data_IF_351507950190
#
_entry.id   IF_351507950190
#
_cell.length_a   1.000
_cell.length_b   1.000
_cell.length_c   1.000
_cell.angle_alpha   90.00
_cell.angle_beta   90.00
_cell.angle_gamma   90.00
#
_symmetry.space_group_name_H-M   'P 1'
#
loop_
_entity.id
_entity.type
_entity.pdbx_description
1 polymer ?
#
# COMPACT_ATOMS: atom_id res chain seq x y z
N UNK A 1 23.54 -19.59 -21.15
CA UNK A 1 22.95 -20.99 -20.72
C UNK A 1 21.24 -20.49 -20.76
N UNK A 2 19.89 -20.86 -21.06
CA UNK A 2 18.87 -20.91 -19.95
C UNK A 2 19.28 -22.02 -18.90
N UNK A 3 18.11 -20.72 -17.46
CA UNK A 3 17.33 -21.56 -16.46
C UNK A 3 16.43 -21.43 -16.48
N UNK A 4 16.04 -23.04 -17.69
CA UNK A 4 15.25 -23.73 -17.25
C UNK A 4 14.47 -24.19 -15.82
N UNK A 5 14.29 -23.51 -15.71
CA UNK A 5 13.50 -24.30 -13.95
C UNK A 5 12.27 -24.97 -13.96
N UNK A 6 11.68 -25.61 -14.26
CA UNK A 6 10.67 -26.33 -14.45
C UNK A 6 9.77 -26.08 -12.62
N UNK A 7 9.01 -24.93 -12.07
CA UNK A 7 8.33 -25.03 -11.08
C UNK A 7 7.43 -25.97 -11.43
N UNK A 8 7.53 -27.26 -10.42
CA UNK A 8 6.30 -27.98 -10.25
C UNK A 8 5.14 -27.75 -9.68
N UNK A 9 3.97 -27.33 -10.67
CA UNK A 9 3.17 -26.63 -9.93
C UNK A 9 2.30 -27.84 -9.56
N UNK A 10 2.55 -28.00 -8.14
CA UNK A 10 1.55 -28.71 -7.25
C UNK A 10 0.13 -27.82 -6.84
N UNK A 11 -0.87 -28.31 -8.15
CA UNK A 11 -2.33 -27.71 -7.55
C UNK A 11 -2.95 -27.71 -6.21
N UNK A 12 -2.11 -27.39 -5.57
CA UNK A 12 -2.68 -27.72 -4.20
C UNK A 12 -3.86 -26.24 -4.04
N UNK A 13 -5.25 -26.86 -4.52
CA UNK A 13 -6.58 -26.17 -4.80
C UNK A 13 -7.05 -25.52 -3.40
N UNK A 14 -6.30 -24.57 -3.45
CA UNK A 14 -6.69 -22.88 -2.08
C UNK A 14 -8.03 -22.60 -2.95
N UNK A 15 -8.61 -22.77 -2.21
CA UNK A 15 -9.76 -22.57 -2.12
C UNK A 15 -10.23 -21.02 -1.61
N UNK A 16 -10.01 -20.48 -1.98
CA UNK A 16 -9.36 -18.68 -0.79
C UNK A 16 -11.15 -18.57 -0.36
N UNK A 17 -10.51 -18.47 0.97
CA UNK A 17 -11.61 -18.32 2.13
C UNK A 17 -12.44 -16.86 2.01
N UNK A 18 -13.95 -16.90 1.81
CA UNK A 18 -14.02 -15.22 1.54
C UNK A 18 -14.33 -14.93 2.40
N UNK A 19 -14.21 -15.25 4.31
CA UNK A 19 -14.81 -14.33 4.91
C UNK A 19 -12.89 -13.71 4.96
N UNK A 20 -11.68 -14.28 4.85
CA UNK A 20 -10.44 -13.66 4.44
C UNK A 20 -10.46 -12.57 3.52
N UNK A 21 -10.87 -12.66 2.68
CA UNK A 21 -10.94 -11.88 1.11
C UNK A 21 -11.73 -10.26 1.64
N UNK A 22 -12.56 -10.88 2.35
CA UNK A 22 -13.72 -9.94 2.63
C UNK A 22 -12.81 -8.96 3.77
N UNK A 23 -12.59 -9.67 4.84
CA UNK A 23 -11.72 -8.98 5.72
C UNK A 23 -10.30 -7.95 5.48
N UNK A 24 -9.84 -8.47 4.50
CA UNK A 24 -8.60 -7.98 3.32
C UNK A 24 -8.90 -6.57 2.68
N UNK A 25 -9.79 -6.77 2.25
CA UNK A 25 -10.72 -5.89 1.72
C UNK A 25 -11.31 -4.82 1.88
N UNK A 26 -12.35 -4.69 3.29
CA UNK A 26 -12.17 -4.17 4.31
C UNK A 26 -11.20 -3.22 4.83
N UNK A 27 -10.01 -4.51 5.14
CA UNK A 27 -8.58 -3.63 5.23
C UNK A 27 -7.99 -2.54 4.51
N UNK A 28 -8.14 -3.23 3.58
CA UNK A 28 -7.28 -2.21 2.36
C UNK A 28 -7.87 -1.45 1.75
N UNK A 29 -9.64 -1.00 2.08
CA UNK A 29 -10.62 0.40 1.50
C UNK A 29 -10.20 1.42 2.74
N UNK A 30 -10.37 0.68 4.52
CA UNK A 30 -10.90 1.61 5.61
C UNK A 30 -9.94 1.30 6.53
N UNK A 31 -9.25 0.29 6.72
CA UNK A 31 -8.39 0.02 7.90
C UNK A 31 -7.26 0.65 8.09
N UNK A 32 -6.20 0.45 6.92
CA UNK A 32 -5.17 0.86 7.04
C UNK A 32 -4.87 2.65 6.41
N UNK A 33 -6.43 2.89 6.30
CA UNK A 33 -6.57 4.38 5.70
C UNK A 33 -6.58 5.42 7.19
N UNK A 34 -7.16 4.59 8.38
CA UNK A 34 -7.20 4.98 9.67
C UNK A 34 -5.97 5.02 10.50
N UNK A 35 -5.37 6.64 10.92
CA UNK A 35 -4.54 6.81 12.50
C UNK A 35 -4.92 5.60 13.44
N UNK A 36 -3.77 5.16 13.80
CA UNK A 36 -3.58 4.51 15.49
C UNK A 36 -4.41 4.77 16.24
N UNK A 37 -4.54 4.37 17.69
CA UNK A 37 -4.93 5.26 18.09
C UNK A 37 -3.75 5.85 19.29
N UNK A 38 -2.53 5.33 18.85
CA UNK A 38 -1.63 6.06 19.04
C UNK A 38 -1.17 7.63 18.29
N UNK A 39 -1.34 7.62 17.44
CA UNK A 39 -1.53 8.49 16.41
C UNK A 39 -2.31 9.66 16.24
N UNK A 40 -3.14 8.76 17.22
CA UNK A 40 -4.06 9.99 17.40
C UNK A 40 -4.29 10.68 18.62
N UNK A 41 -2.86 10.24 20.10
CA UNK A 41 -2.60 10.47 20.89
C UNK A 41 -1.34 11.42 20.63
N UNK A 42 -1.05 11.39 19.63
CA UNK A 42 0.39 12.48 19.34
C UNK A 42 -0.62 13.63 18.28
N UNK A 43 -1.16 13.22 17.94
CA UNK A 43 -2.40 14.47 16.94
C UNK A 43 -2.88 15.10 17.77
N UNK A 44 -2.56 16.52 16.91
CA UNK A 44 -3.51 17.78 17.61
C UNK A 44 -4.93 17.83 17.62
N UNK A 45 -5.72 17.36 16.13
CA UNK A 45 -6.79 16.69 16.15
C UNK A 45 -7.20 15.60 16.31
N UNK A 46 -8.04 15.04 17.21
CA UNK A 46 -8.71 14.25 17.93
C UNK A 46 -10.16 13.32 17.08
N UNK A 47 -10.73 14.38 15.83
CA UNK A 47 -12.12 14.20 15.47
C UNK A 47 -12.23 12.79 14.46
N UNK A 48 -10.71 12.43 14.52
CA UNK A 48 -10.91 11.64 13.36
C UNK A 48 -10.47 10.18 14.13
N UNK A 49 -11.85 9.37 13.69
CA UNK A 49 -11.67 7.95 14.50
C UNK A 49 -10.35 7.03 14.28
N UNK A 50 -10.42 6.20 15.28
CA UNK A 50 -9.17 5.21 15.01
C UNK A 50 -9.37 3.91 14.14
N UNK A 51 -8.20 3.21 13.74
CA UNK A 51 -8.11 2.30 12.89
C UNK A 51 -8.44 0.78 14.14
N UNK A 52 -8.22 0.78 15.20
CA UNK A 52 -8.95 -0.13 16.34
C UNK A 52 -10.44 0.44 16.75
N UNK A 53 -10.56 1.29 16.60
CA UNK A 53 -12.74 1.50 16.43
C UNK A 53 -12.84 1.13 15.90
N UNK A 54 -12.91 1.17 14.20
CA UNK A 54 -13.04 0.28 13.24
C UNK A 54 -12.58 -1.06 13.22
N UNK A 55 -11.68 -1.56 13.65
CA UNK A 55 -11.76 -3.42 14.09
C UNK A 55 -12.55 -3.53 15.51
N UNK A 56 -12.64 -2.62 16.59
CA UNK A 56 -13.86 -2.76 17.11
C UNK A 56 -15.13 -3.15 16.36
N UNK A 57 -15.65 -2.28 15.79
CA UNK A 57 -16.74 -2.49 14.66
C UNK A 57 -16.91 -3.90 13.91
N UNK A 58 -15.97 -4.06 13.50
CA UNK A 58 -15.93 -4.94 12.47
C UNK A 58 -16.20 -6.31 12.99
N UNK A 59 -14.89 -6.75 14.05
CA UNK A 59 -15.09 -7.79 14.90
C UNK A 59 -16.09 -8.28 15.21
N UNK A 60 -17.44 -7.76 15.38
CA UNK A 60 -18.86 -7.82 15.86
C UNK A 60 -19.68 -8.72 14.84
N UNK A 61 -18.77 -9.10 13.24
CA UNK A 61 -19.17 -9.25 12.49
C UNK A 61 -18.54 -10.93 11.50
N UNK A 62 -17.41 -10.13 11.55
CA UNK A 62 -15.84 -10.67 11.39
C UNK A 62 -15.21 -11.49 12.76
N UNK A 63 -15.38 -12.23 13.51
CA UNK A 63 -14.56 -12.62 14.67
C UNK A 63 -13.03 -12.93 14.16
N UNK A 64 -12.12 -11.79 15.29
CA UNK A 64 -10.73 -11.64 15.18
C UNK A 64 -9.93 -10.80 13.93
N UNK A 65 -11.06 -9.92 13.28
CA UNK A 65 -10.71 -9.32 11.89
C UNK A 65 -9.56 -8.81 12.08
N UNK A 66 -8.90 -8.04 13.44
CA UNK A 66 -7.40 -7.96 13.27
C UNK A 66 -6.21 -8.81 13.39
N UNK A 67 -6.19 -9.67 13.88
CA UNK A 67 -5.84 -11.34 13.65
C UNK A 67 -5.70 -11.60 12.54
N UNK A 68 -6.69 -11.86 12.07
CA UNK A 68 -7.12 -12.29 10.11
C UNK A 68 -5.89 -11.72 9.62
N UNK A 69 -5.95 -10.03 9.53
CA UNK A 69 -4.99 -8.63 8.95
C UNK A 69 -4.03 -9.61 9.14
N UNK A 70 -3.45 -9.35 10.34
CA UNK A 70 -2.25 -9.79 10.77
C UNK A 70 -1.53 -10.49 10.33
N UNK A 71 -1.98 -12.40 10.62
CA UNK A 71 -1.84 -13.61 10.12
C UNK A 71 -1.80 -13.25 8.58
N UNK A 72 -2.71 -12.85 7.35
CA UNK A 72 -2.68 -12.84 6.11
C UNK A 72 -1.16 -11.80 5.64
N UNK A 73 -1.18 -10.83 6.52
CA UNK A 73 0.30 -9.83 6.53
C UNK A 73 1.43 -10.32 6.46
N UNK A 74 1.44 -11.28 7.32
CA UNK A 74 2.54 -11.87 7.83
C UNK A 74 3.56 -13.15 6.94
N UNK A 75 1.81 -13.67 6.57
CA UNK A 75 2.01 -14.81 5.28
C UNK A 75 2.35 -14.34 4.14
N UNK A 76 1.93 -13.15 3.62
CA UNK A 76 2.22 -12.42 2.59
C UNK A 76 3.63 -12.11 2.58
N UNK A 77 4.01 -10.73 3.45
CA UNK A 77 5.10 -10.06 3.74
C UNK A 77 6.07 -10.13 4.62
N UNK A 78 6.48 -12.04 4.37
CA UNK A 78 7.99 -12.39 5.17
C UNK A 78 9.24 -12.24 4.09
N UNK A 79 9.73 -13.05 4.81
CA UNK A 79 11.58 -13.07 4.27
C UNK A 79 11.82 -14.07 2.87
N UNK A 80 11.29 -15.01 3.25
CA UNK A 80 10.99 -16.41 2.41
C UNK A 80 10.24 -15.63 0.60
N UNK A 81 9.31 -14.78 0.82
CA UNK A 81 8.30 -14.16 -0.05
C UNK A 81 9.11 -12.67 -0.87
N UNK A 82 9.90 -11.97 0.14
CA UNK A 82 10.14 -10.93 -0.18
C UNK A 82 12.02 -10.77 0.16
N UNK A 83 12.73 -10.47 -0.95
CA UNK A 83 14.07 -10.11 -0.60
C UNK A 83 14.47 -8.58 0.34
N UNK A 84 14.93 -8.70 1.56
CA UNK A 84 14.62 -8.10 2.77
C UNK A 84 16.35 -7.34 2.08
N UNK A 85 16.64 -5.76 2.21
CA UNK A 85 17.73 -5.35 1.83
C UNK A 85 18.14 -5.38 3.78
N UNK A 86 19.92 -5.92 3.65
CA UNK A 86 20.39 -5.91 4.89
C UNK A 86 20.36 -4.31 5.51
N UNK A 87 19.86 -4.12 7.10
CA UNK A 87 19.41 -3.31 7.70
C UNK A 87 18.03 -2.42 7.42
N UNK A 88 17.36 -3.12 6.67
CA UNK A 88 15.94 -2.97 6.69
C UNK A 88 15.08 -4.16 7.79
N UNK A 89 14.15 -3.84 8.70
CA UNK A 89 13.22 -3.95 9.59
C UNK A 89 12.19 -4.81 8.88
N UNK A 90 11.44 -5.37 8.55
CA UNK A 90 9.77 -5.22 8.36
C UNK A 90 9.29 -5.56 9.81
N UNK A 91 8.80 -4.31 9.82
CA UNK A 91 8.04 -3.89 10.88
C UNK A 91 6.53 -3.73 10.07
N UNK A 92 5.21 -3.31 11.71
CA UNK A 92 3.81 -3.80 10.34
C UNK A 92 3.79 -2.75 9.57
N UNK A 93 3.89 -1.37 9.81
CA UNK A 93 3.70 -0.56 8.73
C UNK A 93 4.37 -0.99 7.29
N UNK A 94 5.45 -1.71 7.13
CA UNK A 94 5.99 -2.32 5.82
C UNK A 94 5.22 -3.29 5.37
N UNK A 95 4.92 -4.13 6.08
CA UNK A 95 3.88 -4.80 5.85
C UNK A 95 2.71 -4.71 5.10
N UNK A 96 2.21 -3.16 5.77
CA UNK A 96 1.21 -2.81 5.40
C UNK A 96 1.15 -1.98 4.27
N UNK A 97 2.07 -1.42 3.73
CA UNK A 97 2.63 -0.99 2.69
C UNK A 97 3.00 -2.00 1.84
N UNK A 98 3.96 -2.54 1.25
CA UNK A 98 3.87 -3.79 0.95
C UNK A 98 2.63 -5.07 0.36
N UNK A 99 2.08 -4.77 1.28
CA UNK A 99 0.52 -5.60 0.88
C UNK A 99 0.02 -4.34 -0.08
N UNK A 100 -0.53 -3.41 0.36
CA UNK A 100 -1.18 -2.61 -0.25
C UNK A 100 -0.81 -2.07 -1.92
N UNK A 101 0.48 -1.50 -1.60
CA UNK A 101 1.07 -1.71 -3.01
C UNK A 101 0.89 -3.39 -3.84
N UNK A 102 1.03 -3.83 -3.36
CA UNK A 102 1.09 -5.52 -4.38
C UNK A 102 -0.44 -5.21 -4.94
N UNK A 103 -1.12 -5.35 -3.84
CA UNK A 103 -2.91 -5.62 -4.62
C UNK A 103 -2.89 -4.69 -5.16
N UNK A 104 -2.51 -2.94 -4.90
CA UNK A 104 -3.15 -1.89 -5.82
C UNK A 104 -2.77 -1.82 -6.77
N UNK A 105 -1.26 -2.96 -7.56
CA UNK A 105 -0.80 -3.24 -8.72
C UNK A 105 -1.82 -4.07 -9.49
N UNK A 106 -2.16 -5.51 -8.56
CA UNK A 106 -2.88 -6.28 -9.04
C UNK A 106 -4.31 -6.03 -9.73
N UNK A 107 -5.15 -5.19 -8.69
CA UNK A 107 -6.00 -4.48 -8.73
C UNK A 107 -6.73 -2.94 -9.74
N UNK A 108 -5.20 -2.94 -9.85
CA UNK A 108 -5.51 -1.38 -10.41
C UNK A 108 -6.07 -0.42 -9.59
N UNK A 109 -6.46 -0.46 -8.78
CA UNK A 109 -6.58 0.64 -7.22
C UNK A 109 -5.48 1.39 -7.22
N UNK A 110 -5.60 2.84 -7.71
CA UNK A 110 -5.09 4.08 -7.46
C UNK A 110 -4.20 3.73 -5.49
N UNK A 111 -3.63 3.99 -5.39
CA UNK A 111 -2.76 3.80 -4.10
C UNK A 111 -2.20 4.96 -4.14
N UNK A 112 -1.74 5.55 -2.75
CA UNK A 112 -0.88 7.46 -2.31
C UNK A 112 -0.70 7.26 -1.01
N UNK A 113 0.69 6.59 -1.02
CA UNK A 113 1.29 6.96 -0.26
C UNK A 113 1.93 8.49 -1.17
N UNK A 114 2.64 9.31 -0.86
CA UNK A 114 2.16 10.68 -0.96
C UNK A 114 2.65 10.84 -2.42
N UNK A 115 2.84 11.44 -3.50
CA UNK A 115 4.69 11.93 -4.17
C UNK A 115 4.64 12.89 -5.53
N UNK A 116 5.93 13.52 -5.92
CA UNK A 116 5.96 14.78 -6.27
C UNK A 116 6.33 14.74 -8.00
N UNK A 117 6.18 15.71 -8.56
CA UNK A 117 5.86 15.36 -10.06
C UNK A 117 6.16 16.70 -11.18
N UNK A 118 7.14 16.37 -11.48
CA UNK A 118 7.48 17.16 -12.92
C UNK A 118 6.86 16.22 -14.56
N UNK A 119 6.54 16.67 -15.17
CA UNK A 119 5.79 16.26 -16.51
C UNK A 119 4.74 14.88 -16.09
N UNK A 120 4.26 14.84 -15.39
CA UNK A 120 3.09 13.75 -14.96
C UNK A 120 2.54 12.98 -16.21
N UNK A 121 1.89 14.11 -17.32
CA UNK A 121 1.17 13.27 -17.98
C UNK A 121 1.79 12.61 -19.36
N UNK A 122 2.54 12.55 -19.33
CA UNK A 122 3.92 12.68 -20.18
C UNK A 122 4.03 10.89 -20.13
N UNK A 123 4.21 10.91 -18.30
CA UNK A 123 4.74 9.70 -17.81
C UNK A 123 3.51 8.53 -17.80
N UNK A 124 2.71 9.21 -17.59
CA UNK A 124 0.93 8.51 -17.55
C UNK A 124 0.80 7.82 -19.11
N UNK A 125 0.40 9.10 -20.35
CA UNK A 125 0.82 8.35 -21.42
C UNK A 125 1.49 7.41 -21.91
N UNK A 126 2.81 7.37 -21.61
CA UNK A 126 3.79 6.59 -22.11
C UNK A 126 3.78 4.75 -20.94
N UNK A 127 3.39 5.19 -19.81
CA UNK A 127 2.46 3.51 -19.12
C UNK A 127 1.29 3.17 -19.74
N UNK A 128 0.14 4.04 -19.62
CA UNK A 128 -0.48 3.30 -20.40
C UNK A 128 -0.13 2.85 -22.02
N UNK A 129 0.11 3.37 -22.89
CA UNK A 129 0.71 3.36 -24.09
C UNK A 129 1.81 1.28 -24.27
N UNK A 130 2.46 1.55 -22.82
CA UNK A 130 2.77 0.29 -22.76
C UNK A 130 2.03 -1.09 -22.10
N UNK A 131 1.47 -0.45 -20.72
CA UNK A 131 0.33 -1.44 -20.37
C UNK A 131 -0.81 -2.44 -21.46
N UNK A 132 -1.26 -1.18 -22.08
CA UNK A 132 -1.40 -1.62 -23.67
C UNK A 132 -0.79 -3.00 -24.68
N UNK A 133 0.05 -2.63 -24.43
CA UNK A 133 1.46 -3.55 -24.97
C UNK A 133 1.54 -4.80 -24.51
N UNK A 134 1.53 -5.03 -23.05
CA UNK A 134 1.53 -5.73 -22.75
C UNK A 134 0.25 -6.86 -22.18
N UNK A 135 -0.88 -6.26 -22.40
CA UNK A 135 -2.14 -6.89 -22.74
C UNK A 135 -2.22 -7.09 -24.00
N UNK A 136 -1.82 -7.05 -25.29
CA UNK A 136 -2.18 -7.29 -26.30
C UNK A 136 -1.25 -8.71 -26.45
N UNK A 137 0.03 -9.04 -25.73
CA UNK A 137 0.84 -9.51 -26.41
C UNK A 137 0.90 -10.51 -24.92
N UNK A 138 -0.08 -10.48 -24.31
CA UNK A 138 -0.49 -11.31 -23.50
C UNK A 138 0.84 -11.68 -22.16
N UNK A 139 1.77 -10.60 -21.94
CA UNK A 139 2.92 -10.55 -21.56
C UNK A 139 2.21 -10.54 -19.57
N UNK A 140 2.86 -10.64 -18.86
CA UNK A 140 2.56 -11.03 -17.51
C UNK A 140 3.51 -9.71 -16.73
N UNK A 141 3.02 -8.92 -16.79
CA UNK A 141 3.51 -7.58 -16.15
C UNK A 141 2.66 -6.44 -16.77
N UNK A 142 2.91 -5.59 -15.55
CA UNK A 142 1.87 -4.42 -14.96
C UNK A 142 2.96 -3.13 -15.09
N UNK A 143 2.26 -2.11 -15.89
CA UNK A 143 3.00 -1.04 -15.48
C UNK A 143 2.41 -0.09 -13.98
N UNK A 144 3.62 0.50 -13.63
CA UNK A 144 2.94 1.51 -12.11
C UNK A 144 3.89 2.75 -12.86
N UNK A 145 2.71 3.76 -12.19
CA UNK A 145 3.50 4.82 -12.33
C UNK A 145 3.78 5.32 -10.98
N UNK A 146 4.99 5.57 -10.60
CA UNK A 146 5.29 5.84 -9.27
C UNK A 146 5.86 7.53 -9.38
N UNK A 147 5.69 7.91 -8.24
CA UNK A 147 6.03 8.93 -7.69
C UNK A 147 6.84 9.74 -6.41
N UNK A 148 7.63 10.41 -6.49
CA UNK A 148 8.43 10.73 -5.04
C UNK A 148 8.32 11.88 -4.79
N UNK A 149 8.35 12.87 -3.19
CA UNK A 149 8.95 13.60 -2.99
C UNK A 149 7.30 14.94 -2.93
N UNK A 150 6.28 14.29 -3.19
CA UNK A 150 4.46 14.94 -3.56
C UNK A 150 4.38 17.07 -2.51
N UNK A 151 5.21 17.32 -2.26
CA UNK A 151 5.63 18.37 -1.06
C UNK A 151 5.89 19.59 -1.58
N UNK A 152 4.56 20.02 -2.66
CA UNK A 152 4.28 21.24 -3.91
C UNK A 152 5.08 21.16 -4.78
N UNK A 153 4.63 20.97 -6.20
CA UNK A 153 3.64 22.39 -6.51
C UNK A 153 3.07 23.30 -6.29
N UNK A 154 2.80 24.54 -5.95
CA UNK A 154 2.28 25.39 -4.96
C UNK A 154 0.59 24.78 -5.21
N UNK A 155 -0.05 24.72 -3.84
CA UNK A 155 -1.79 24.88 -4.15
C UNK A 155 -2.14 25.70 -4.91
N UNK A 156 -2.20 26.85 -5.03
CA UNK A 156 -2.39 27.73 -5.99
C UNK A 156 -2.27 27.66 -7.58
N UNK A 157 -0.93 26.57 -7.47
CA UNK A 157 -1.27 26.30 -9.07
C UNK A 157 -2.12 24.98 -10.13
N UNK A 158 -2.11 24.35 -8.95
CA UNK A 158 -3.36 23.18 -8.87
C UNK A 158 -2.61 22.30 -9.87
N UNK A 159 -1.75 21.78 -10.03
CA UNK A 159 -0.89 20.99 -10.65
C UNK A 159 -1.57 19.29 -10.97
N UNK A 160 -1.98 19.32 -9.41
CA UNK A 160 -2.22 17.82 -9.23
C UNK A 160 -3.67 17.48 -9.62
N UNK A 161 -4.37 18.69 -10.08
CA UNK A 161 -5.91 18.34 -10.59
C UNK A 161 -5.46 17.27 -12.07
N UNK A 162 -3.68 17.48 -12.80
CA UNK A 162 -4.06 16.86 -14.35
C UNK A 162 -4.02 15.49 -13.47
N UNK A 163 -3.70 14.76 -12.33
CA UNK A 163 -4.02 13.52 -12.24
C UNK A 163 -5.24 12.93 -12.20
N UNK A 164 -6.13 13.29 -11.84
CA UNK A 164 -7.92 13.65 -11.96
C UNK A 164 -8.54 12.60 -13.13
N UNK A 165 -7.96 12.81 -14.67
CA UNK A 165 -8.69 11.82 -15.18
C UNK A 165 -7.80 10.23 -15.39
N UNK A 166 -6.92 10.63 -15.43
CA UNK A 166 -6.10 9.32 -15.25
C UNK A 166 -6.39 8.43 -13.79
N UNK A 167 -6.36 9.02 -12.81
CA UNK A 167 -7.25 8.72 -11.76
C UNK A 167 -8.37 8.06 -11.66
N UNK A 168 -9.26 9.05 -12.13
CA UNK A 168 -10.57 8.19 -12.54
C UNK A 168 -11.24 7.28 -14.04
N UNK A 169 -10.27 7.27 -14.33
CA UNK A 169 -9.88 6.03 -15.60
C UNK A 169 -8.99 4.43 -14.95
N UNK A 170 -7.94 4.62 -14.27
CA UNK A 170 -7.24 3.79 -13.78
C UNK A 170 -6.46 2.89 -14.65
N UNK A 171 -6.27 3.00 -15.82
CA UNK A 171 -5.73 2.33 -17.23
C UNK A 171 -4.15 1.54 -16.53
N UNK A 172 -3.42 2.42 -15.72
CA UNK A 172 -2.43 1.55 -15.22
C UNK A 172 -2.23 2.00 -13.64
N UNK A 173 -1.74 0.94 -13.19
CA UNK A 173 -1.51 0.96 -11.77
C UNK A 173 -0.60 2.72 -10.87
N UNK A 174 -1.00 2.92 -9.83
CA UNK A 174 -0.20 4.40 -9.66
C UNK A 174 0.04 3.78 -8.21
N UNK A 175 1.04 4.69 -7.57
CA UNK A 175 1.51 4.76 -6.90
C UNK A 175 2.54 6.21 -6.42
N UNK A 176 2.72 6.36 -4.95
CA UNK A 176 3.64 7.83 -5.11
C UNK A 176 3.86 7.69 -3.41
N UNK A 177 5.30 8.26 -3.03
CA UNK A 177 5.83 8.64 -1.85
C UNK A 177 6.21 9.88 -1.16
N UNK A 178 5.80 10.35 0.09
CA UNK A 178 6.28 12.02 0.79
C UNK A 178 5.14 12.36 2.13
N UNK A 179 5.02 13.56 2.56
CA UNK A 179 4.99 14.05 3.42
C UNK A 179 4.08 15.21 3.84
N UNK A 180 2.67 15.23 2.76
CA UNK A 180 1.97 16.48 2.74
C UNK A 180 0.90 15.68 2.13
N UNK A 181 -0.67 15.92 2.99
CA UNK A 181 -1.78 15.47 2.41
C UNK A 181 -2.17 16.07 0.89
N UNK A 182 -2.82 15.44 0.38
CA UNK A 182 -3.49 15.48 -0.92
C UNK A 182 -4.61 16.39 -0.59
N UNK A 183 -5.22 16.68 -1.29
CA UNK A 183 -6.28 17.71 -1.75
C UNK A 183 -7.48 16.58 -1.41
N UNK A 184 -8.62 16.99 -1.39
CA UNK A 184 -9.99 15.87 -0.95
C UNK A 184 -9.98 15.47 -2.03
N UNK A 185 -10.08 16.47 -3.60
CA UNK A 185 -10.56 15.75 -4.55
C UNK A 185 -9.47 14.78 -5.25
N UNK A 186 -8.23 14.57 -4.94
CA UNK A 186 -7.48 13.78 -5.37
C UNK A 186 -7.11 12.62 -4.17
N UNK A 187 -7.66 12.63 -2.89
CA UNK A 187 -7.94 11.91 -2.03
C UNK A 187 -9.07 10.64 -1.91
N UNK A 188 -10.18 11.44 -2.41
CA UNK A 188 -11.31 10.36 -2.58
C UNK A 188 -10.64 9.35 -3.51
N UNK A 189 -9.69 9.40 -5.00
CA UNK A 189 -9.70 8.71 -6.11
C UNK A 189 -8.77 8.09 -5.81
N UNK A 190 -8.06 7.64 -4.35
CA UNK A 190 -6.93 6.84 -4.15
C UNK A 190 -6.84 6.46 -2.87
N UNK A 191 -6.47 5.42 -2.44
CA UNK A 191 -5.96 4.98 -1.14
C UNK A 191 -4.89 5.50 -0.55
N UNK A 192 -5.15 6.69 -0.06
CA UNK A 192 -4.21 7.20 1.15
C UNK A 192 -3.82 6.22 2.29
N UNK A 193 -2.66 6.16 2.75
CA UNK A 193 -1.83 5.40 3.61
C UNK A 193 -1.03 6.63 4.62
N UNK A 194 -1.57 6.84 5.77
CA UNK A 194 -0.67 7.95 6.74
C UNK A 194 0.39 7.35 7.05
N UNK A 195 1.52 7.52 7.54
CA UNK A 195 2.47 7.30 8.56
C UNK A 195 2.72 8.31 9.52
N UNK A 196 2.54 7.95 11.01
CA UNK A 196 2.67 9.14 12.15
C UNK A 196 4.38 9.18 12.51
N UNK A 197 4.93 9.40 13.50
CA UNK A 197 6.31 9.33 13.81
C UNK A 197 6.26 8.07 14.36
N UNK A 198 7.31 6.90 14.30
CA UNK A 198 7.28 5.45 14.88
C UNK A 198 7.18 5.70 16.72
N UNK A 199 6.61 5.16 17.29
CA UNK A 199 6.59 4.76 18.62
C UNK A 199 7.50 4.33 19.02
N UNK A 200 8.14 4.34 20.77
CA UNK A 200 9.39 4.01 20.98
C UNK A 200 9.15 2.57 21.26
N UNK A 201 8.16 1.84 20.83
CA UNK A 201 8.14 0.52 20.41
C UNK A 201 9.16 0.01 19.11
N UNK A 202 8.23 0.74 18.32
CA UNK A 202 8.59 0.70 16.66
C UNK A 202 10.15 1.21 17.09
N UNK A 203 10.40 2.11 17.37
CA UNK A 203 12.00 2.58 17.24
C UNK A 203 12.95 1.62 17.75
N UNK A 204 12.42 0.78 18.68
CA UNK A 204 13.13 -0.46 19.55
C UNK A 204 13.10 -1.60 18.24
N UNK A 205 11.91 -1.82 18.01
CA UNK A 205 12.49 -2.87 16.70
C UNK A 205 12.67 -2.69 15.36
N UNK A 206 12.96 -1.54 14.94
CA UNK A 206 13.91 -0.78 14.05
C UNK A 206 15.32 -0.65 14.35
N UNK A 207 15.34 -0.57 15.62
CA UNK A 207 17.37 -0.29 16.26
C UNK A 207 17.69 -1.75 15.74
N UNK A 208 16.51 -2.78 16.68
CA UNK A 208 16.78 -4.50 16.34
C UNK A 208 17.27 -4.83 15.16
N UNK A 209 16.38 -4.89 14.64
CA UNK A 209 16.22 -5.07 13.35
C UNK A 209 17.56 -4.56 11.71
N UNK A 210 17.63 -3.67 12.60
CA UNK A 210 18.95 -2.46 11.42
C UNK A 210 20.15 -3.37 12.16
N UNK A 211 20.46 -3.67 13.60
CA UNK A 211 21.50 -4.62 14.03
C UNK A 211 21.71 -5.91 13.42
N UNK A 212 20.36 -6.05 12.93
CA UNK A 212 20.33 -7.51 12.62
C UNK A 212 19.73 -8.69 13.58
N UNK A 213 19.17 -8.27 15.28
CA UNK A 213 18.94 -8.49 15.78
C UNK A 213 17.47 -9.41 16.09
N UNK A 214 17.06 -10.02 16.53
CA UNK A 214 15.66 -10.54 16.94
C UNK A 214 15.28 -9.53 18.17
N UNK A 215 14.38 -8.51 18.28
CA UNK A 215 13.43 -8.58 19.34
C UNK A 215 12.44 -9.11 20.04
N UNK A 216 12.48 -9.38 21.21
CA UNK A 216 11.94 -10.34 21.64
C UNK A 216 11.23 -9.50 22.89
#
# INVERSE_FOLDING_TARGET
>A
MRYDHEIGHEQNSYTPNPLRCIALSLALIYYFRLPTAEDNAQRNDKSTPSREELASIISKSIHNFDEIIQNELETFVNADNFVIPHGVAINQAIREHIFSIVVSIVSRTPLCIIGAPDDIAYIFERAIKREQHYEQNQIDTRCVVFLDEASLPDENKMVLKVLHPYLDDCKVAFVAIANKSFDAANANRMTCIYRSLPSEGDQKILAYGCLGLKFN
#
